data_IF_087751049373
#
_entry.id   IF_087751049373
#
_cell.length_a   1.000
_cell.length_b   1.000
_cell.length_c   1.000
_cell.angle_alpha   90.00
_cell.angle_beta   90.00
_cell.angle_gamma   90.00
#
_symmetry.space_group_name_H-M   'P 1'
#
loop_
_entity.id
_entity.type
_entity.pdbx_description
1 polymer ?
#
# COMPACT_ATOMS: atom_id res chain seq x y z
N UNK A 1 5.54 1.06 17.84
CA UNK A 1 4.51 -0.27 17.94
C UNK A 1 5.63 -0.67 18.52
N UNK A 2 5.64 -1.75 19.31
CA UNK A 2 6.58 -2.71 19.74
C UNK A 2 6.35 -3.80 19.91
N UNK A 3 6.22 -4.42 18.24
CA UNK A 3 6.15 -5.84 17.30
C UNK A 3 5.81 -7.08 18.44
N UNK A 4 6.87 -7.37 19.30
CA UNK A 4 6.98 -8.21 20.31
C UNK A 4 5.86 -8.18 20.85
N UNK A 5 4.82 -7.25 21.54
CA UNK A 5 3.44 -6.94 22.35
C UNK A 5 2.42 -7.53 21.47
N UNK A 6 2.62 -7.98 20.32
CA UNK A 6 1.47 -8.41 19.60
C UNK A 6 1.27 -9.67 20.17
N UNK A 7 -0.11 -10.07 20.35
CA UNK A 7 -0.51 -11.70 20.54
C UNK A 7 -0.66 -12.17 19.26
N UNK A 8 -0.37 -13.83 19.32
CA UNK A 8 -0.35 -14.93 18.29
C UNK A 8 -1.63 -15.14 17.98
N UNK A 9 -2.69 -14.34 18.09
CA UNK A 9 -4.46 -14.24 17.37
C UNK A 9 -4.46 -13.11 16.66
N UNK A 10 -3.78 -11.83 17.00
CA UNK A 10 -3.47 -10.87 15.95
C UNK A 10 -3.16 -11.37 14.63
N UNK A 11 -4.15 -10.81 13.84
CA UNK A 11 -3.77 -10.88 12.48
C UNK A 11 -2.79 -9.67 11.71
N UNK A 12 -2.12 -8.78 12.55
CA UNK A 12 -0.66 -8.51 12.20
C UNK A 12 0.36 -9.28 12.65
N UNK A 13 0.23 -10.27 13.94
CA UNK A 13 1.02 -11.53 14.42
C UNK A 13 1.31 -12.37 13.03
N UNK A 14 0.34 -12.40 12.86
CA UNK A 14 0.35 -14.12 11.39
C UNK A 14 1.01 -12.99 10.29
N UNK A 15 0.55 -11.42 9.91
CA UNK A 15 1.60 -11.77 9.23
C UNK A 15 2.23 -11.39 8.74
N UNK A 16 3.14 -11.03 10.13
CA UNK A 16 4.65 -10.97 10.63
C UNK A 16 5.71 -11.75 10.91
N UNK A 17 5.32 -13.09 11.56
CA UNK A 17 5.17 -14.20 11.98
C UNK A 17 5.27 -15.57 11.91
N UNK A 18 4.57 -15.13 11.03
CA UNK A 18 3.87 -16.94 10.59
C UNK A 18 5.09 -17.25 9.83
N UNK A 19 5.75 -18.66 9.89
CA UNK A 19 6.54 -19.25 9.23
C UNK A 19 6.02 -19.77 7.71
N UNK A 20 4.55 -20.45 8.11
CA UNK A 20 3.63 -20.96 7.21
C UNK A 20 3.34 -19.88 6.08
N UNK A 21 2.91 -20.09 5.29
CA UNK A 21 2.28 -18.82 4.01
C UNK A 21 0.77 -19.35 4.40
N UNK A 22 0.12 -18.12 5.19
CA UNK A 22 -1.11 -17.72 5.39
C UNK A 22 -1.93 -17.11 4.55
N UNK A 23 -3.03 -16.64 4.35
CA UNK A 23 -3.88 -15.82 4.00
C UNK A 23 -3.93 -14.60 5.13
N UNK A 24 -3.36 -14.68 6.10
CA UNK A 24 -3.31 -13.27 6.68
C UNK A 24 -1.90 -12.38 6.74
N UNK A 25 -0.73 -13.03 5.65
CA UNK A 25 0.11 -12.48 5.09
C UNK A 25 -0.50 -12.05 3.72
N UNK A 26 -1.52 -12.09 3.68
CA UNK A 26 -2.10 -11.47 2.25
C UNK A 26 -2.68 -9.91 2.46
N UNK A 27 -2.22 -9.22 1.72
CA UNK A 27 -3.06 -7.70 2.10
C UNK A 27 -3.88 -7.38 0.47
N UNK A 28 -4.77 -7.14 0.51
CA UNK A 28 -5.52 -6.99 -0.34
C UNK A 28 -5.63 -5.38 -0.79
N UNK A 29 -5.47 -4.62 -1.95
CA UNK A 29 -5.69 -3.33 -2.49
C UNK A 29 -7.11 -2.85 -2.58
N UNK A 30 -7.42 -1.91 -2.24
CA UNK A 30 -8.78 -1.39 -2.25
C UNK A 30 -8.66 -0.21 -2.86
N UNK A 31 -9.09 0.43 -4.34
CA UNK A 31 -9.30 2.06 -4.43
C UNK A 31 -10.90 2.47 -3.85
N UNK A 32 -10.91 3.46 -3.38
CA UNK A 32 -12.04 4.26 -2.85
C UNK A 32 -12.04 5.90 -3.13
N UNK A 33 -13.03 5.63 -4.17
CA UNK A 33 -13.46 7.23 -4.45
C UNK A 33 -14.13 8.06 -3.70
N UNK A 34 -14.37 9.50 -3.79
CA UNK A 34 -15.60 10.32 -3.48
C UNK A 34 -16.61 10.25 -4.61
N UNK A 35 -16.25 11.06 -5.78
CA UNK A 35 -17.46 10.62 -6.87
C UNK A 35 -17.61 9.53 -7.05
N UNK A 36 -18.95 9.03 -7.41
CA UNK A 36 -19.46 8.49 -8.26
C UNK A 36 -19.39 8.17 -9.82
N UNK A 37 -18.26 8.14 -10.16
CA UNK A 37 -18.52 8.53 -11.56
C UNK A 37 -19.44 7.36 -12.39
N UNK A 38 -19.94 6.19 -12.40
CA UNK A 38 -20.20 4.81 -12.60
C UNK A 38 -19.31 4.26 -13.45
N UNK A 39 -18.33 4.35 -13.05
CA UNK A 39 -17.06 3.76 -13.97
C UNK A 39 -16.03 2.97 -12.79
N UNK A 40 -16.72 1.67 -12.19
CA UNK A 40 -16.11 0.85 -11.50
C UNK A 40 -14.69 -0.43 -11.71
N UNK A 41 -14.97 -0.44 -13.00
CA UNK A 41 -13.66 -1.65 -13.73
C UNK A 41 -12.67 -0.82 -13.53
N UNK A 42 -11.32 -1.45 -13.38
CA UNK A 42 -9.95 -0.95 -13.37
C UNK A 42 -9.13 -1.90 -15.02
N UNK A 43 -9.12 -1.10 -15.73
CA UNK A 43 -8.61 -2.61 -16.77
C UNK A 43 -7.21 -2.79 -16.35
N UNK A 44 -6.98 -4.50 -16.58
CA UNK A 44 -6.21 -5.42 -16.53
C UNK A 44 -6.21 -6.02 -15.04
N UNK A 45 -6.86 -5.43 -14.18
CA UNK A 45 -7.14 -5.78 -12.89
C UNK A 45 -8.27 -7.15 -12.56
N UNK A 46 -8.68 -7.71 -13.80
CA UNK A 46 -10.16 -8.60 -13.63
C UNK A 46 -11.13 -7.97 -12.37
N UNK A 47 -11.80 -8.73 -11.81
CA UNK A 47 -12.40 -8.30 -10.65
C UNK A 47 -12.35 -7.43 -9.69
N UNK A 48 -11.12 -6.86 -9.76
CA UNK A 48 -11.13 -5.47 -8.87
C UNK A 48 -11.75 -4.37 -9.52
N UNK A 49 -12.26 -3.82 -8.93
CA UNK A 49 -13.04 -2.16 -9.35
C UNK A 49 -13.00 -1.29 -8.00
N UNK A 50 -13.38 -0.01 -8.23
CA UNK A 50 -13.03 1.34 -7.91
C UNK A 50 -14.52 1.21 -6.69
N UNK A 51 -13.96 1.44 -5.85
CA UNK A 51 -15.42 1.27 -4.82
C UNK A 51 -15.81 2.79 -4.43
N UNK A 52 -16.99 2.90 -3.63
CA UNK A 52 -17.53 4.45 -2.99
C UNK A 52 -17.95 4.17 -2.11
N UNK A 53 -18.30 4.88 -1.54
CA UNK A 53 -18.96 5.05 0.10
C UNK A 53 -20.47 4.32 0.10
N UNK A 54 -21.16 4.36 -1.15
CA UNK A 54 -22.52 3.15 -1.33
C UNK A 54 -22.18 1.70 -1.46
N UNK A 55 -21.25 1.48 -1.67
CA UNK A 55 -20.98 -0.07 -1.67
C UNK A 55 -19.68 -0.86 -1.41
N UNK A 56 -18.85 0.15 -0.58
CA UNK A 56 -17.53 -0.09 0.01
C UNK A 56 -18.05 -1.52 1.11
N UNK A 57 -18.72 -1.09 2.19
CA UNK A 57 -18.89 -2.51 2.69
C UNK A 57 -19.42 -3.66 2.64
N UNK A 58 -20.43 -3.89 1.58
CA UNK A 58 -20.56 -5.14 0.88
C UNK A 58 -19.77 -5.56 0.12
N UNK A 59 -18.40 -4.61 -0.61
CA UNK A 59 -17.31 -5.31 -1.51
C UNK A 59 -16.11 -6.21 0.08
N UNK A 60 -15.99 -5.09 0.66
CA UNK A 60 -14.88 -5.76 2.19
C UNK A 60 -15.65 -7.17 3.07
N UNK A 61 -17.40 -6.76 2.85
CA UNK A 61 -17.81 -8.26 3.64
C UNK A 61 -17.58 -9.62 2.50
N UNK A 62 -17.63 -9.37 1.27
CA UNK A 62 -17.32 -10.32 -0.01
C UNK A 62 -16.16 -10.51 0.35
N UNK A 63 -14.79 -9.64 0.17
CA UNK A 63 -13.67 -10.37 0.25
C UNK A 63 -12.83 -10.80 1.70
N UNK A 64 -13.98 -10.35 2.92
CA UNK A 64 -14.07 -11.24 4.05
C UNK A 64 -14.31 -12.77 3.62
N UNK A 65 -15.93 -12.76 2.91
CA UNK A 65 -15.90 -14.05 3.19
C UNK A 65 -15.25 -15.22 2.28
N UNK A 66 -13.78 -14.40 1.37
CA UNK A 66 -13.65 -14.81 0.56
C UNK A 66 -11.74 -15.13 1.19
N UNK A 67 -11.73 -14.96 2.44
CA UNK A 67 -10.18 -14.82 3.64
C UNK A 67 -9.52 -13.56 3.55
N UNK A 68 -10.04 -12.99 2.94
CA UNK A 68 -9.25 -11.25 3.49
C UNK A 68 -9.45 -10.72 4.91
N UNK A 69 -8.36 -10.66 5.37
CA UNK A 69 -8.26 -10.04 6.43
C UNK A 69 -7.40 -8.70 6.83
N UNK A 70 -6.73 -8.76 6.15
CA UNK A 70 -5.59 -7.08 5.46
C UNK A 70 -6.11 -6.80 4.36
N UNK A 71 -6.08 -5.26 4.67
CA UNK A 71 -6.28 -4.61 3.25
C UNK A 71 -5.56 -3.71 3.21
N UNK A 72 -5.28 -2.74 2.06
CA UNK A 72 -4.63 -1.27 1.58
C UNK A 72 -5.61 0.19 1.43
N UNK A 73 -6.37 0.51 1.68
CA UNK A 73 -7.28 1.21 0.96
C UNK A 73 -6.06 2.55 0.12
N UNK A 74 -6.50 2.70 -1.34
CA UNK A 74 -6.21 4.33 -1.86
C UNK A 74 -7.49 4.94 -1.91
N UNK A 75 -7.26 6.22 -1.26
CA UNK A 75 -8.07 6.71 -1.34
C UNK A 75 -8.15 7.99 -2.42
N UNK A 76 -9.09 8.16 -3.04
CA UNK A 76 -9.32 9.44 -4.46
C UNK A 76 -10.36 10.34 -3.70
N UNK A 77 -9.89 11.45 -3.46
CA UNK A 77 -11.03 12.64 -3.25
C UNK A 77 -11.38 13.21 -4.63
N UNK A 78 -12.81 14.11 -4.70
CA UNK A 78 -13.77 14.50 -5.42
C UNK A 78 -13.17 15.41 -5.76
N UNK A 79 -12.57 16.24 -5.20
CA UNK A 79 -11.63 17.77 -5.20
C UNK A 79 -10.02 17.84 -5.10
N UNK A 80 -9.30 17.86 -6.46
CA UNK A 80 -7.77 18.09 -6.00
C UNK A 80 -7.45 19.49 -5.62
N UNK A 81 -6.34 19.33 -5.01
CA UNK A 81 -5.54 20.88 -4.76
C UNK A 81 -3.93 20.83 -4.17
N UNK A 82 -3.54 21.43 -4.45
CA UNK A 82 -2.14 21.82 -4.20
C UNK A 82 -1.86 22.84 -3.23
N UNK A 83 -2.90 23.26 -2.53
CA UNK A 83 -2.62 24.57 -1.23
C UNK A 83 -3.80 23.57 -0.21
N UNK A 84 -5.27 23.03 -0.59
CA UNK A 84 -5.85 22.76 1.10
C UNK A 84 -6.24 20.96 0.76
N UNK A 85 -6.06 20.44 1.96
CA UNK A 85 -6.18 18.72 1.73
C UNK A 85 -7.24 18.43 2.53
N UNK A 86 -8.22 18.31 1.93
CA UNK A 86 -9.49 17.53 2.88
C UNK A 86 -9.34 16.22 2.87
N UNK A 87 -9.87 15.71 4.40
CA UNK A 87 -9.86 14.11 4.91
C UNK A 87 -11.25 14.05 5.34
N UNK A 88 -12.11 14.90 5.04
CA UNK A 88 -13.15 14.81 5.70
C UNK A 88 -13.92 12.76 5.21
N UNK A 89 -13.76 13.02 4.00
CA UNK A 89 -14.60 11.87 3.68
C UNK A 89 -13.41 10.98 4.03
N UNK A 90 -12.39 10.48 3.86
CA UNK A 90 -11.46 9.05 3.90
C UNK A 90 -11.61 8.87 5.64
N UNK A 91 -11.95 9.95 6.93
CA UNK A 91 -12.41 9.98 8.28
C UNK A 91 -13.44 8.97 8.14
N UNK A 92 -14.77 9.61 8.05
CA UNK A 92 -15.72 9.16 7.10
C UNK A 92 -15.93 7.59 7.11
N UNK A 93 -15.22 7.27 5.77
CA UNK A 93 -15.40 5.95 5.50
C UNK A 93 -14.33 5.15 6.33
N UNK A 94 -13.44 5.21 6.96
CA UNK A 94 -12.55 4.85 7.82
C UNK A 94 -13.49 4.37 9.24
N UNK A 95 -13.64 4.93 9.67
CA UNK A 95 -15.19 5.27 11.21
C UNK A 95 -16.18 4.36 10.48
N UNK A 96 -16.66 4.34 9.67
CA UNK A 96 -17.68 3.46 8.40
C UNK A 96 -17.61 2.26 8.74
N UNK A 97 -16.39 1.30 7.93
CA UNK A 97 -15.97 0.34 7.64
C UNK A 97 -15.30 -0.09 9.36
N UNK A 98 -14.44 0.26 10.48
CA UNK A 98 -14.39 0.44 12.07
C UNK A 98 -15.29 0.15 12.58
N UNK A 99 -16.55 0.70 12.19
CA UNK A 99 -17.76 0.59 13.42
C UNK A 99 -18.19 -0.97 12.85
N UNK A 100 -18.23 -0.96 11.48
CA UNK A 100 -19.26 -2.71 10.88
C UNK A 100 -18.33 -3.47 11.62
N UNK A 101 -16.87 -3.68 10.56
CA UNK A 101 -16.23 -4.42 10.97
C UNK A 101 -15.20 -4.82 12.51
N UNK A 102 -15.14 -3.87 13.45
CA UNK A 102 -14.00 -3.83 14.12
C UNK A 102 -12.50 -4.33 13.83
N UNK A 103 -12.18 -5.02 15.06
CA UNK A 103 -10.93 -5.93 14.87
C UNK A 103 -10.67 -7.09 13.95
N UNK A 104 -11.87 -7.24 13.32
CA UNK A 104 -12.10 -8.71 12.27
C UNK A 104 -11.67 -8.48 11.01
N UNK A 105 -10.73 -7.25 10.48
CA UNK A 105 -9.90 -6.87 9.71
C UNK A 105 -8.95 -5.84 10.30
N UNK A 106 -7.79 -5.81 9.45
CA UNK A 106 -6.83 -4.48 9.47
C UNK A 106 -6.62 -3.88 8.34
N UNK A 107 -6.80 -2.43 8.51
CA UNK A 107 -6.90 -1.34 7.62
C UNK A 107 -5.51 -0.57 7.49
N UNK A 108 -4.79 -1.00 6.56
CA UNK A 108 -3.29 0.38 6.19
C UNK A 108 -4.02 1.58 5.45
N UNK A 109 -3.79 1.95 5.35
CA UNK A 109 -4.12 3.52 4.35
C UNK A 109 -2.46 3.91 3.79
N UNK A 110 -2.87 3.76 2.31
CA UNK A 110 -1.36 4.45 1.36
C UNK A 110 -1.68 6.42 1.70
N UNK A 111 -0.29 6.16 2.32
CA UNK A 111 -0.43 8.06 2.54
C UNK A 111 0.68 8.41 1.16
N UNK A 112 0.07 9.22 0.82
CA UNK A 112 0.73 9.72 -0.90
C UNK A 112 -0.33 10.79 -1.52
N UNK A 113 0.33 12.15 -1.66
CA UNK A 113 -0.48 13.21 -2.14
C UNK A 113 -0.48 13.05 -3.59
N UNK A 114 -0.16 11.90 -4.72
CA UNK A 114 -0.34 11.72 -5.94
C UNK A 114 -1.97 11.94 -6.45
N UNK A 115 -3.00 11.12 -5.69
CA UNK A 115 -4.39 11.11 -5.90
C UNK A 115 -5.01 12.94 -4.91
N UNK A 116 -4.40 13.42 -4.44
CA UNK A 116 -4.85 14.56 -4.06
C UNK A 116 -4.42 15.74 -4.35
N UNK A 117 -3.35 15.63 -4.86
CA UNK A 117 -2.90 16.99 -6.14
C UNK A 117 -3.54 17.03 -7.67
N UNK A 118 -3.36 17.92 -8.05
CA UNK A 118 -3.66 18.42 -9.18
C UNK A 118 -2.90 18.23 -10.47
N UNK A 119 -1.87 17.79 -9.99
CA UNK A 119 -0.44 17.42 -10.74
C UNK A 119 -0.22 15.97 -10.61
N UNK A 120 -0.58 15.27 -9.72
CA UNK A 120 -0.38 14.11 -9.84
C UNK A 120 0.81 13.20 -9.17
N UNK A 121 1.95 14.64 -8.87
CA UNK A 121 2.66 13.92 -8.32
C UNK A 121 2.88 13.64 -6.59
N UNK A 122 3.75 13.01 -5.96
CA UNK A 122 3.37 12.68 -4.61
C UNK A 122 3.95 13.51 -3.55
N UNK A 123 4.32 14.70 -4.03
CA UNK A 123 4.75 15.91 -3.47
C UNK A 123 3.89 17.16 -3.68
N UNK A 124 4.09 18.21 -3.22
CA UNK A 124 4.26 19.75 -3.50
C UNK A 124 5.53 19.90 -4.21
N UNK A 125 5.08 21.27 -5.03
CA UNK A 125 5.93 21.76 -5.94
C UNK A 125 6.09 23.06 -5.67
N UNK A 126 6.83 23.69 -5.87
CA UNK A 126 7.39 24.99 -5.14
C UNK A 126 8.14 25.93 -6.55
N UNK A 127 7.80 26.47 -7.56
CA UNK A 127 8.72 26.82 -8.87
C UNK A 127 9.24 25.82 -9.31
N UNK A 128 8.61 24.94 -9.56
CA UNK A 128 9.22 23.50 -10.31
C UNK A 128 10.09 22.68 -9.19
N UNK A 129 10.31 23.07 -8.44
CA UNK A 129 11.13 22.43 -7.10
C UNK A 129 10.50 21.65 -6.06
N UNK A 130 10.82 20.41 -5.45
CA UNK A 130 10.00 19.76 -4.48
C UNK A 130 10.17 20.50 -3.44
N UNK A 131 8.76 21.13 -2.66
CA UNK A 131 8.72 21.82 -1.74
C UNK A 131 8.74 20.88 -0.24
N UNK A 132 10.15 20.48 0.17
CA UNK A 132 10.14 18.87 1.06
C UNK A 132 9.29 19.19 2.53
N UNK A 133 9.38 20.14 3.04
CA UNK A 133 8.91 21.09 4.19
C UNK A 133 7.40 20.55 4.00
N UNK A 134 6.38 21.54 3.11
CA UNK A 134 5.71 21.62 3.12
C UNK A 134 4.72 20.28 3.07
N UNK A 135 5.47 19.65 2.01
CA UNK A 135 4.78 18.22 1.62
C UNK A 135 4.84 17.46 2.69
N UNK A 136 5.96 17.34 3.77
CA UNK A 136 6.23 16.19 5.18
C UNK A 136 4.77 17.07 6.13
N UNK A 137 4.90 17.69 6.01
CA UNK A 137 3.76 18.94 7.37
C UNK A 137 2.27 18.05 6.66
N UNK A 138 1.95 18.53 5.48
CA UNK A 138 0.68 17.89 4.99
C UNK A 138 0.40 16.55 5.12
N UNK A 139 1.46 15.67 4.62
CA UNK A 139 1.54 14.39 4.39
C UNK A 139 1.27 13.69 5.99
N UNK A 140 1.98 14.21 6.97
CA UNK A 140 2.21 13.58 8.24
C UNK A 140 0.42 14.20 9.34
N UNK A 141 0.13 15.24 8.53
CA UNK A 141 -1.35 15.82 9.25
C UNK A 141 -2.69 14.76 8.46
N UNK A 142 -2.09 14.32 7.33
CA UNK A 142 -3.35 13.65 6.45
C UNK A 142 -2.94 12.37 7.64
N UNK A 143 -1.81 10.99 7.65
CA UNK A 143 -1.88 10.62 8.13
C UNK A 143 -2.31 10.62 9.46
N UNK A 144 -2.18 11.41 10.48
CA UNK A 144 -3.32 11.68 11.96
C UNK A 144 -4.53 11.93 11.31
N UNK A 145 -5.14 12.35 10.53
CA UNK A 145 -6.29 12.29 10.07
C UNK A 145 -6.86 10.76 9.67
N UNK A 146 -6.22 9.86 9.42
CA UNK A 146 -5.95 8.40 8.71
C UNK A 146 -6.29 7.86 10.47
N UNK A 147 -5.53 8.13 11.25
CA UNK A 147 -5.35 7.49 12.58
C UNK A 147 -6.66 7.75 13.36
N UNK A 148 -6.80 8.62 13.42
CA UNK A 148 -8.13 9.73 14.15
C UNK A 148 -9.68 9.06 13.24
N UNK A 149 -9.94 8.51 12.00
CA UNK A 149 -10.80 7.94 11.25
C UNK A 149 -10.65 6.27 11.65
N UNK A 150 -9.82 5.89 12.48
CA UNK A 150 -9.38 4.27 13.05
C UNK A 150 -8.17 3.29 11.74
N UNK A 151 -7.68 3.44 11.26
CA UNK A 151 -6.97 2.97 10.11
C UNK A 151 -5.44 2.47 10.93
N UNK A 152 -5.74 1.09 10.93
CA UNK A 152 -4.83 0.42 11.84
C UNK A 152 -3.27 0.66 11.61
N UNK A 153 -3.22 0.88 10.48
CA UNK A 153 -1.75 1.39 9.84
C UNK A 153 -1.58 2.30 8.55
N UNK A 154 -0.30 2.74 8.85
CA UNK A 154 -0.18 4.00 7.56
C UNK A 154 1.01 3.63 6.71
N UNK A 155 0.80 3.74 5.39
CA UNK A 155 2.00 3.27 4.53
C UNK A 155 2.24 4.02 3.48
N UNK A 156 3.41 5.35 4.04
CA UNK A 156 3.71 6.15 3.03
C UNK A 156 4.61 5.48 2.05
N UNK A 157 4.13 5.83 0.87
CA UNK A 157 4.38 5.44 -0.58
C UNK A 157 4.91 6.71 -1.07
N UNK A 158 5.09 7.81 -1.09
CA UNK A 158 6.20 9.01 -1.55
C UNK A 158 7.28 8.68 -2.17
N UNK A 159 7.93 7.89 -1.08
CA UNK A 159 9.73 7.91 -1.20
C UNK A 159 9.88 9.16 -0.55
N UNK A 160 9.61 10.26 -0.51
CA UNK A 160 10.48 11.17 0.19
C UNK A 160 10.99 10.73 1.26
N UNK A 161 12.28 11.46 1.73
CA UNK A 161 13.56 11.31 2.73
C UNK A 161 12.75 12.17 3.95
N UNK A 162 12.67 11.55 5.33
CA UNK A 162 12.23 12.00 6.24
C UNK A 162 10.93 11.77 6.54
N UNK A 163 9.91 11.66 5.59
CA UNK A 163 8.27 10.99 5.36
C UNK A 163 8.12 10.01 6.63
N UNK A 164 8.89 9.07 6.98
CA UNK A 164 8.39 7.91 8.07
C UNK A 164 8.76 8.61 9.26
N UNK A 165 10.06 9.38 9.60
CA UNK A 165 9.94 10.37 10.68
C UNK A 165 9.18 11.38 11.13
N UNK A 166 8.81 12.53 9.83
CA UNK A 166 7.57 13.10 10.37
C UNK A 166 5.92 12.70 10.79
N UNK A 167 5.90 11.21 10.07
CA UNK A 167 4.85 10.99 10.03
C UNK A 167 4.59 9.92 11.74
N UNK A 168 5.54 9.16 12.05
CA UNK A 168 6.02 9.32 13.76
C UNK A 168 6.18 10.31 14.31
N UNK A 169 6.84 11.11 14.13
CA UNK A 169 6.64 12.68 15.06
C UNK A 169 4.98 12.95 15.35
N UNK A 170 4.30 13.07 14.19
CA UNK A 170 2.83 13.62 14.44
C UNK A 170 2.17 12.49 15.10
N UNK A 171 2.10 11.14 14.66
CA UNK A 171 1.61 10.54 15.60
C UNK A 171 2.18 9.93 17.03
N UNK A 172 3.01 10.10 17.08
CA UNK A 172 3.77 9.90 18.71
C UNK A 172 3.09 11.12 19.63
N UNK A 173 3.12 12.79 19.51
CA UNK A 173 2.30 13.28 20.03
C UNK A 173 1.22 13.81 19.68
N UNK A 174 0.41 12.78 19.01
CA UNK A 174 -1.51 12.91 19.25
C UNK A 174 -1.93 11.51 19.68
N UNK A 175 -0.67 10.50 20.30
CA UNK A 175 -1.69 9.82 21.44
C UNK A 175 -1.57 8.24 20.20
N UNK A 176 -0.97 8.32 19.39
CA UNK A 176 -1.02 7.16 17.91
C UNK A 176 0.35 7.00 17.98
N UNK A 177 1.03 6.55 18.81
CA UNK A 177 2.32 5.72 18.56
C UNK A 177 2.04 4.19 18.61
N UNK A 178 0.71 3.80 18.90
CA UNK A 178 0.57 2.17 18.51
C UNK A 178 0.72 1.92 17.05
N UNK A 179 0.14 2.61 16.46
CA UNK A 179 -0.04 2.25 14.80
C UNK A 179 1.08 2.40 13.89
N UNK A 180 1.41 1.35 13.80
CA UNK A 180 2.50 0.82 12.69
C UNK A 180 2.50 1.53 11.27
N UNK A 181 3.71 2.05 10.76
CA UNK A 181 4.17 2.64 9.69
C UNK A 181 4.95 1.74 8.83
N UNK A 182 4.18 1.01 7.46
CA UNK A 182 4.48 0.20 6.74
C UNK A 182 5.38 1.17 5.43
N UNK A 183 6.60 1.79 5.71
CA UNK A 183 7.13 2.31 4.48
C UNK A 183 7.53 1.45 2.60
N UNK A 184 6.88 2.36 2.03
CA UNK A 184 7.44 1.70 0.56
C UNK A 184 8.74 2.20 0.44
N UNK A 185 9.90 1.38 1.19
CA UNK A 185 11.07 1.75 1.71
C UNK A 185 11.79 1.60 0.06
N UNK A 186 11.84 0.71 -0.64
CA UNK A 186 12.75 0.53 -2.19
C UNK A 186 11.27 0.41 -3.07
N UNK A 187 10.81 1.91 -3.74
CA UNK A 187 10.21 1.75 -4.87
C UNK A 187 10.76 2.34 -5.78
N UNK A 188 10.73 1.32 -6.99
CA UNK A 188 11.63 2.03 -8.20
C UNK A 188 10.47 2.59 -9.05
N UNK A 189 10.63 3.96 -10.01
CA UNK A 189 10.29 4.38 -11.13
C UNK A 189 10.12 3.23 -12.06
N UNK A 190 9.12 2.73 -11.89
CA UNK A 190 8.48 2.06 -12.98
C UNK A 190 7.25 1.84 -13.99
N UNK A 191 7.28 1.10 -14.81
CA UNK A 191 5.96 0.97 -15.79
C UNK A 191 5.01 0.07 -15.58
N UNK A 192 4.99 -0.79 -14.74
CA UNK A 192 4.22 -1.72 -14.14
C UNK A 192 3.56 -1.22 -13.40
N UNK A 193 3.23 0.31 -13.34
CA UNK A 193 2.00 0.70 -12.25
C UNK A 193 0.85 1.28 -13.06
N UNK A 194 1.33 1.06 -14.39
CA UNK A 194 0.01 1.83 -15.61
C UNK A 194 -1.54 1.33 -15.03
N UNK A 195 -2.30 0.33 -14.86
CA UNK A 195 -3.67 0.12 -14.02
C UNK A 195 -3.97 0.92 -12.91
N UNK A 196 -2.78 0.95 -11.78
CA UNK A 196 -2.83 1.69 -10.78
C UNK A 196 -2.70 2.63 -10.89
N UNK A 197 -2.03 3.90 -11.75
CA UNK A 197 -2.31 5.48 -11.84
C UNK A 197 -3.66 5.31 -12.46
N UNK A 198 -4.31 4.75 -13.87
CA UNK A 198 -5.80 4.48 -13.88
C UNK A 198 -6.51 4.63 -12.50
N UNK A 199 -6.05 3.91 -12.02
CA UNK A 199 -7.41 3.69 -10.29
C UNK A 199 -7.36 4.82 -9.12
N UNK A 200 -5.83 4.96 -9.41
CA UNK A 200 -5.35 5.86 -8.51
C UNK A 200 -5.98 7.70 -8.65
N UNK A 201 -6.42 7.52 -10.10
CA UNK A 201 -6.22 8.79 -10.74
C UNK A 201 -4.90 9.63 -10.34
N UNK A 202 -3.56 9.25 -10.76
CA UNK A 202 -2.72 9.55 -10.17
C UNK A 202 -1.48 9.46 -11.06
N UNK A 203 -2.19 10.21 -12.75
CA UNK A 203 -0.85 10.41 -13.61
C UNK A 203 -0.43 11.55 -13.65
N UNK A 204 1.15 11.59 -13.45
CA UNK A 204 1.82 13.07 -13.45
C UNK A 204 1.45 13.95 -14.54
N UNK A 205 1.10 14.78 -13.90
CA UNK A 205 0.54 16.23 -15.26
C UNK A 205 1.74 16.67 -16.55
N UNK A 206 3.09 16.62 -15.51
CA UNK A 206 4.18 16.64 -16.35
C UNK A 206 5.61 16.02 -15.91
N UNK A 207 6.42 15.85 -16.46
CA UNK A 207 7.78 15.14 -16.11
C UNK A 207 7.48 13.88 -15.72
N UNK A 208 8.16 13.27 -14.99
CA UNK A 208 8.22 11.96 -14.21
C UNK A 208 8.50 11.56 -12.51
N UNK A 209 8.56 10.48 -12.46
CA UNK A 209 8.79 10.45 -10.75
C UNK A 209 10.35 9.93 -10.59
N UNK A 210 11.55 9.72 -11.59
CA UNK A 210 12.68 9.65 -11.39
C UNK A 210 13.22 10.52 -10.20
N UNK A 211 12.73 11.86 -9.92
CA UNK A 211 13.27 12.49 -9.33
C UNK A 211 13.37 12.36 -7.82
N UNK A 212 12.29 11.19 -7.71
CA UNK A 212 11.58 10.96 -6.18
C UNK A 212 11.96 9.29 -6.01
N UNK A 213 11.56 8.48 -6.97
CA UNK A 213 12.20 6.98 -6.94
C UNK A 213 12.83 6.48 -7.68
N UNK A 214 13.60 5.48 -7.04
CA UNK A 214 14.41 5.01 -7.30
C UNK A 214 14.81 4.29 -8.61
N UNK A 215 15.76 4.51 -8.88
CA UNK A 215 16.08 3.80 -10.60
C UNK A 215 16.19 2.41 -10.19
N UNK A 216 16.10 1.97 -11.06
CA UNK A 216 15.68 0.29 -11.61
C UNK A 216 16.90 -0.39 -11.27
N UNK A 217 18.33 0.23 -11.97
CA UNK A 217 19.86 -0.24 -11.97
C UNK A 217 20.34 0.10 -10.89
N UNK A 218 19.87 1.01 -9.72
CA UNK A 218 20.68 0.97 -8.55
C UNK A 218 20.00 0.61 -7.30
N UNK A 219 21.00 -0.54 -7.29
CA UNK A 219 20.83 -1.91 -6.12
C UNK A 219 21.41 -1.42 -4.99
N UNK A 220 22.16 -0.66 -4.66
CA UNK A 220 22.84 -0.24 -3.77
C UNK A 220 21.81 0.86 -2.87
N UNK A 221 21.43 1.95 -3.66
CA UNK A 221 20.73 2.73 -3.38
C UNK A 221 19.37 2.29 -2.78
N UNK A 222 18.99 1.37 -3.20
CA UNK A 222 17.54 0.56 -3.39
C UNK A 222 17.52 0.08 -1.88
N UNK A 223 19.01 -0.72 -1.39
CA UNK A 223 18.87 -1.25 -0.02
C UNK A 223 18.95 -0.53 1.40
N UNK A 224 20.10 0.94 0.88
CA UNK A 224 20.12 2.19 1.46
C UNK A 224 19.07 2.67 1.50
N UNK A 225 18.25 3.33 1.25
CA UNK A 225 16.82 3.55 1.56
C UNK A 225 16.09 3.01 1.85
N UNK A 226 15.97 1.77 2.27
CA UNK A 226 15.02 0.88 3.25
C UNK A 226 15.70 0.94 4.49
N UNK A 227 16.97 0.87 4.57
CA UNK A 227 17.47 0.90 6.02
C UNK A 227 17.68 2.69 6.19
N UNK A 228 17.55 3.46 5.80
CA UNK A 228 17.22 5.07 5.94
C UNK A 228 15.67 4.89 6.96
N UNK A 229 15.06 4.48 5.80
CA UNK A 229 13.59 4.60 6.45
C UNK A 229 12.79 3.80 7.27
N UNK A 230 14.21 2.73 7.77
CA UNK A 230 14.21 1.70 9.17
C UNK A 230 15.03 2.37 10.29
N UNK A 231 15.60 3.83 9.77
CA UNK A 231 15.88 4.40 11.06
C UNK A 231 15.16 5.67 11.55
N UNK A 232 14.39 6.36 10.00
CA UNK A 232 13.25 7.08 10.60
C UNK A 232 11.90 5.94 11.27
N UNK A 233 11.89 5.31 11.68
CA UNK A 233 11.27 4.82 12.04
C UNK A 233 9.84 3.82 11.76
N UNK A 234 10.08 3.20 10.35
CA UNK A 234 9.40 2.55 10.33
C UNK A 234 9.42 1.33 10.95
N UNK A 235 8.04 0.59 10.66
CA UNK A 235 8.13 -0.62 11.35
C UNK A 235 7.94 -1.65 10.52
N UNK A 236 7.63 -1.53 9.59
CA UNK A 236 7.60 -2.91 8.07
C UNK A 236 8.32 -2.16 6.99
N UNK A 237 9.30 -2.66 6.40
CA UNK A 237 9.39 -2.41 5.02
C UNK A 237 9.01 -3.31 3.57
N UNK A 238 9.09 -2.71 2.29
CA UNK A 238 8.57 -3.02 1.18
C UNK A 238 9.46 -2.87 0.00
N UNK A 239 9.45 -3.93 -0.89
CA UNK A 239 9.72 -3.71 -2.22
C UNK A 239 8.61 -3.54 -3.09
N UNK A 240 8.97 -2.68 -4.22
CA UNK A 240 7.78 -2.27 -5.43
C UNK A 240 8.73 -2.00 -6.66
N UNK A 241 8.38 -2.86 -7.65
CA UNK A 241 7.58 -3.73 -8.13
C UNK A 241 8.16 -5.21 -7.23
N UNK A 242 7.44 -5.87 -6.89
CA UNK A 242 7.62 -6.92 -6.21
C UNK A 242 8.94 -8.23 -6.96
N UNK A 243 8.17 -8.95 -8.22
CA UNK A 243 8.78 -9.79 -8.95
C UNK A 243 9.64 -8.70 -9.34
N UNK A 244 10.46 -7.76 -9.60
CA UNK A 244 11.40 -6.99 -9.92
C UNK A 244 12.37 -6.82 -9.42
N UNK A 245 12.14 -7.37 -7.48
CA UNK A 245 13.13 -6.96 -7.02
C UNK A 245 12.99 -7.80 -5.76
N UNK A 246 12.67 -8.93 -6.37
CA UNK A 246 13.08 -10.67 -5.36
C UNK A 246 14.90 -10.15 -4.98
N UNK A 247 15.25 -10.35 -5.64
CA UNK A 247 16.87 -10.28 -4.92
C UNK A 247 16.92 -9.04 -4.26
N UNK A 248 16.15 -8.12 -3.39
CA UNK A 248 16.16 -6.95 -2.59
C UNK A 248 15.77 -7.78 -1.12
N UNK A 249 14.50 -8.29 -1.30
CA UNK A 249 13.98 -9.02 -0.30
C UNK A 249 14.97 -9.39 1.24
N UNK A 250 15.70 -10.20 0.87
CA UNK A 250 16.55 -11.05 2.05
C UNK A 250 17.64 -10.13 2.31
N UNK A 251 18.49 -8.98 1.21
CA UNK A 251 19.14 -8.20 1.87
C UNK A 251 19.17 -7.48 2.66
N UNK A 252 17.60 -6.67 2.37
CA UNK A 252 16.83 -6.12 3.20
C UNK A 252 16.59 -6.19 4.24
N UNK A 253 15.93 -7.41 4.76
CA UNK A 253 15.30 -8.02 5.70
C UNK A 253 16.52 -8.45 7.10
N UNK A 254 17.77 -8.89 6.50
CA UNK A 254 19.01 -9.16 7.13
C UNK A 254 19.88 -8.41 7.65
N UNK A 255 19.52 -6.96 6.56
CA UNK A 255 20.66 -5.31 7.32
C UNK A 255 19.57 -4.83 8.04
N UNK A 256 18.38 -4.62 8.18
CA UNK A 256 17.40 -3.44 8.31
C UNK A 256 16.82 -4.17 10.05
N UNK A 257 16.64 -5.85 9.91
CA UNK A 257 16.45 -6.58 11.27
C UNK A 257 14.73 -6.38 11.14
N UNK A 258 14.04 -5.38 10.22
CA UNK A 258 12.61 -5.68 10.20
C UNK A 258 11.72 -6.30 9.21
N UNK A 259 10.46 -6.71 8.99
CA UNK A 259 9.51 -7.25 8.42
C UNK A 259 9.97 -6.71 6.92
N UNK A 260 10.02 -7.18 5.89
CA UNK A 260 10.20 -7.18 4.29
C UNK A 260 9.23 -7.65 3.50
N UNK A 261 8.41 -7.36 2.86
CA UNK A 261 6.46 -7.13 2.23
C UNK A 261 7.40 -6.83 0.88
N UNK A 262 6.51 -7.79 -0.09
CA UNK A 262 6.60 -7.71 -1.49
C UNK A 262 5.37 -7.20 -2.53
N UNK A 263 4.91 -6.08 -2.88
CA UNK A 263 3.61 -5.51 -3.58
C UNK A 263 3.62 -5.99 -5.31
N UNK A 264 2.87 -6.83 -5.32
CA UNK A 264 2.72 -7.55 -6.82
C UNK A 264 1.79 -6.26 -7.07
N UNK A 265 2.61 -5.34 -8.27
CA UNK A 265 2.04 -4.54 -8.52
C UNK A 265 0.59 -4.63 -9.93
N UNK A 266 0.36 -3.19 -9.85
CA UNK A 266 -0.99 -3.73 -10.83
C UNK A 266 -0.23 -4.15 -12.33
N UNK A 267 0.83 -4.21 -12.63
CA UNK A 267 1.42 -4.61 -14.16
C UNK A 267 1.43 -6.02 -13.76
N UNK A 268 2.24 -6.35 -12.90
CA UNK A 268 2.58 -7.91 -12.94
C UNK A 268 1.19 -8.73 -12.37
N UNK A 269 0.45 -8.04 -11.66
CA UNK A 269 -0.93 -8.97 -11.79
C UNK A 269 -1.79 -8.73 -13.07
N UNK A 270 -2.01 -7.85 -14.15
CA UNK A 270 -2.49 -7.62 -15.11
C UNK A 270 -1.95 -8.66 -15.88
N UNK A 271 -0.44 -8.79 -16.05
CA UNK A 271 0.04 -9.90 -16.48
C UNK A 271 -0.54 -11.23 -16.79
N UNK A 272 -0.73 -12.03 -15.66
CA UNK A 272 -1.10 -13.18 -15.16
C UNK A 272 -2.41 -12.83 -15.76
N UNK A 273 -3.45 -12.39 -15.26
CA UNK A 273 -4.99 -11.84 -16.08
C UNK A 273 -4.66 -12.40 -17.41
N UNK A 274 -4.03 -11.20 -18.04
CA UNK A 274 -3.86 -11.31 -19.61
C UNK A 274 -3.85 -12.44 -20.37
N UNK A 275 -2.74 -13.34 -19.70
CA UNK A 275 -2.20 -14.54 -19.51
C UNK A 275 -2.79 -16.01 -19.71
N UNK A 276 -3.96 -16.34 -18.55
CA UNK A 276 -5.35 -16.33 -18.42
C UNK A 276 -6.27 -16.27 -19.35
N UNK A 277 -6.45 -14.82 -19.66
CA UNK A 277 -7.54 -15.06 -20.48
C UNK A 277 -7.70 -15.25 -21.76
N UNK A 278 -6.34 -15.66 -22.22
CA UNK A 278 -5.78 -16.29 -23.31
C UNK A 278 -5.83 -17.66 -23.13
N UNK A 279 -5.92 -18.26 -22.40
CA UNK A 279 -5.31 -19.65 -22.37
C UNK A 279 -4.14 -19.85 -22.02
N UNK A 280 -3.56 -19.01 -21.95
CA UNK A 280 -1.49 -19.24 -22.06
C UNK A 280 -0.96 -19.67 -20.27
N UNK A 281 -1.79 -19.60 -19.54
CA UNK A 281 -1.47 -20.10 -18.38
C UNK A 281 -2.87 -20.71 -17.72
N UNK A 282 -2.70 -21.31 -16.45
CA UNK A 282 -3.41 -21.45 -15.29
C UNK A 282 -3.40 -19.85 -14.74
N UNK A 283 -4.30 -19.54 -14.08
CA UNK A 283 -4.64 -18.20 -13.10
C UNK A 283 -4.16 -18.33 -12.22
N UNK A 284 -4.73 -19.97 -11.23
CA UNK A 284 -5.06 -19.74 -9.99
C UNK A 284 -3.29 -20.29 -9.91
N UNK A 285 -2.99 -21.42 -10.18
CA UNK A 285 -1.79 -21.80 -10.74
C UNK A 285 -0.62 -20.34 -10.58
N UNK A 286 -0.33 -19.98 -11.99
CA UNK A 286 0.37 -18.82 -11.93
C UNK A 286 0.25 -17.62 -10.34
N UNK A 287 -0.53 -17.41 -10.15
CA UNK A 287 -1.26 -16.68 -8.85
C UNK A 287 -0.16 -17.14 -7.46
N UNK A 288 -0.58 -18.51 -7.23
CA UNK A 288 0.24 -19.65 -5.92
C UNK A 288 1.76 -19.76 -6.42
N UNK A 289 2.14 -19.13 -7.60
CA UNK A 289 3.33 -19.73 -7.95
C UNK A 289 4.29 -18.50 -7.97
N UNK A 290 3.78 -17.40 -8.09
CA UNK A 290 3.91 -15.54 -7.73
C UNK A 290 4.07 -15.72 -6.11
N UNK A 291 2.76 -15.70 -5.32
CA UNK A 291 3.30 -15.69 -4.15
C UNK A 291 4.26 -16.19 -3.54
N UNK A 292 4.16 -17.94 -3.95
CA UNK A 292 5.21 -18.54 -3.28
C UNK A 292 6.64 -18.39 -3.85
N UNK A 293 6.91 -17.69 -4.76
CA UNK A 293 7.94 -16.71 -5.46
C UNK A 293 8.04 -15.91 -3.98
N UNK A 294 7.65 -14.91 -3.85
CA UNK A 294 8.01 -14.43 -2.69
C UNK A 294 8.03 -14.52 -1.36
N UNK A 295 7.30 -15.48 -1.38
CA UNK A 295 7.57 -16.58 -0.08
C UNK A 295 9.01 -16.94 0.27
N UNK A 296 9.55 -17.60 -1.18
CA UNK A 296 10.54 -18.58 -1.26
C UNK A 296 11.87 -17.11 -1.06
N UNK A 297 11.48 -16.04 -1.28
CA UNK A 297 12.48 -14.85 -1.42
C UNK A 297 12.56 -14.25 -0.05
N UNK A 298 11.75 -14.37 0.91
CA UNK A 298 11.98 -14.09 2.04
C UNK A 298 11.30 -12.98 2.62
N UNK A 299 9.86 -12.63 1.96
CA UNK A 299 8.47 -11.55 2.04
C UNK A 299 8.18 -12.40 3.41
N UNK A 300 7.73 -11.47 4.36
CA UNK A 300 6.89 -11.94 5.11
C UNK A 300 5.44 -11.43 4.94
N UNK A 301 5.50 -10.74 4.09
CA UNK A 301 3.77 -10.14 3.88
C UNK A 301 3.73 -9.91 2.33
N UNK A 302 2.71 -9.99 1.51
CA UNK A 302 2.34 -9.87 0.29
C UNK A 302 0.94 -8.78 0.19
N UNK A 303 1.52 -7.85 -0.61
CA UNK A 303 0.49 -7.17 -1.46
C UNK A 303 -0.27 -7.19 -2.74
N UNK A 304 -1.03 -7.66 -3.08
CA UNK A 304 -1.70 -7.90 -3.93
C UNK A 304 -3.17 -8.05 -4.45
N UNK A 305 -3.55 -7.61 -5.65
CA UNK A 305 -4.56 -8.29 -6.03
C UNK A 305 -5.80 -9.07 -6.35
N UNK A 306 -5.00 -10.27 -5.83
CA UNK A 306 -5.73 -11.82 -5.90
C UNK A 306 -5.72 -12.36 -4.63
N UNK A 307 -5.28 -11.09 -3.13
CA UNK A 307 -5.74 -11.74 -2.24
C UNK A 307 -7.18 -12.01 -1.97
N UNK A 308 -8.18 -11.38 -2.40
CA UNK A 308 -9.53 -11.92 -2.70
C UNK A 308 -9.58 -13.46 -3.25
N UNK A 309 -8.44 -14.29 -3.29
CA UNK A 309 -8.67 -15.74 -3.98
C UNK A 309 -7.95 -16.31 -2.72
N UNK A 310 -7.37 -15.90 -1.49
CA UNK A 310 -7.00 -16.64 -0.73
C UNK A 310 -7.23 -17.78 -0.24
N UNK A 311 -8.83 -17.95 0.33
CA UNK A 311 -9.76 -19.16 0.49
C UNK A 311 -9.99 -20.35 -0.66
N UNK A 312 -9.65 -19.75 -2.17
CA UNK A 312 -9.76 -20.47 -3.16
C UNK A 312 -9.29 -21.22 -3.43
N UNK A 313 -7.74 -20.72 -3.09
CA UNK A 313 -6.48 -21.13 -3.64
C UNK A 313 -6.02 -22.19 -1.88
N UNK A 314 -6.73 -22.16 -0.82
CA UNK A 314 -6.49 -23.19 0.15
C UNK A 314 -5.77 -22.55 1.13
N UNK A 315 -5.69 -21.39 1.04
CA UNK A 315 -4.63 -20.67 2.32
C UNK A 315 -5.89 -20.12 3.30
#
# INVERSE_FOLDING_TARGET
>A
MNLNDLSKNDIFYNMIFNNSFVRDQLVQPIFIHENNDNHSSIPGLGKNKILFESNVIDNISRDMNNGCRNFIFFFVPKNKSNLQFNTNFQEKILSTIKKEFGQEIKIWVDLCLCSFTETGHCCLFKEKKINYDQSLDVMSSIALSYARGGADGIAPSSMMRGIVKSVRNKLNHNDFKHIPIMSYSTKFASNFYGPFRIAADSSPSFGDRTSYQLDCTDRENAIDSSLKFSEEGADLLMVKPGLLSLDLIQPIALKSKKPVGAYQVSGEYSSLVHLADNNLIDFDAGLLETWSTFKRAGAQYIISYGSRYAKRLGL
#
